data_IF_798517598907
#
_entry.id   IF_798517598907
#
_cell.length_a   1.000
_cell.length_b   1.000
_cell.length_c   1.000
_cell.angle_alpha   90.00
_cell.angle_beta   90.00
_cell.angle_gamma   90.00
#
_symmetry.space_group_name_H-M   'P 1'
#
loop_
_entity.id
_entity.type
_entity.pdbx_description
1 polymer ?
#
# COMPACT_ATOMS: atom_id res chain seq x y z
N UNK A 1 12.33 -4.26 30.95
CA UNK A 1 12.59 -4.39 29.94
C UNK A 1 12.47 -4.19 28.55
N UNK A 2 13.39 -3.41 26.88
CA UNK A 2 13.10 -2.79 26.26
C UNK A 2 12.12 -3.64 25.02
N UNK A 3 11.23 -3.16 24.76
CA UNK A 3 10.01 -3.76 23.82
C UNK A 3 10.13 -2.99 22.57
N UNK A 4 10.28 -3.96 21.35
CA UNK A 4 10.01 -3.25 19.81
C UNK A 4 8.39 -3.89 19.06
N UNK A 5 7.66 -2.96 18.90
CA UNK A 5 6.24 -3.47 18.41
C UNK A 5 6.23 -2.56 16.90
N UNK A 6 5.42 -3.25 16.34
CA UNK A 6 5.06 -2.86 14.82
C UNK A 6 3.55 -2.64 14.26
N UNK A 7 3.06 -1.86 13.76
CA UNK A 7 1.90 -2.25 12.99
C UNK A 7 1.93 -2.45 11.79
N UNK A 8 1.76 -3.62 11.19
CA UNK A 8 1.69 -3.88 9.87
C UNK A 8 0.25 -3.97 8.97
N UNK A 9 1.10 -3.31 7.98
CA UNK A 9 -0.77 -2.60 6.78
C UNK A 9 -0.65 -2.85 5.50
N UNK A 10 -0.98 -3.62 4.29
CA UNK A 10 -1.63 -4.27 3.43
C UNK A 10 -2.40 -3.70 2.82
N UNK A 11 -2.51 -3.90 1.27
CA UNK A 11 -3.79 -3.67 0.23
C UNK A 11 -4.58 -2.31 0.77
N UNK A 12 -3.63 -1.29 0.38
CA UNK A 12 -4.40 0.04 0.77
C UNK A 12 -5.05 0.70 -0.55
N UNK A 13 -4.47 0.30 -1.50
CA UNK A 13 -5.51 0.25 -3.05
C UNK A 13 -5.71 1.86 -3.05
N UNK A 14 -4.92 2.80 -2.69
CA UNK A 14 -4.43 4.34 -2.70
C UNK A 14 -5.24 5.28 -4.28
N UNK A 15 -6.59 5.70 -4.33
CA UNK A 15 -6.78 6.32 -6.39
C UNK A 15 -7.60 5.61 -6.74
N UNK A 16 -8.47 4.48 -6.17
CA UNK A 16 -8.55 3.28 -7.01
C UNK A 16 -10.02 3.83 -7.61
N UNK A 17 -10.63 4.27 -8.90
CA UNK A 17 -11.38 5.39 -9.06
C UNK A 17 -12.30 4.94 -8.35
N UNK A 18 -13.06 3.64 -8.43
CA UNK A 18 -14.03 3.34 -8.64
C UNK A 18 -14.76 3.32 -7.18
N UNK A 19 -13.80 3.41 -6.33
CA UNK A 19 -14.44 3.56 -4.64
C UNK A 19 -13.69 4.78 -3.91
N UNK A 20 -12.71 5.94 -4.92
CA UNK A 20 -12.21 6.95 -4.08
C UNK A 20 -12.99 7.68 -3.03
N UNK A 21 -14.26 7.94 -3.86
CA UNK A 21 -15.49 8.74 -3.28
C UNK A 21 -15.66 8.00 -1.46
N UNK A 22 -15.27 6.99 -1.21
CA UNK A 22 -15.55 6.09 0.12
C UNK A 22 -14.10 6.54 0.93
N UNK A 23 -13.42 6.74 0.20
CA UNK A 23 -11.77 7.17 0.75
C UNK A 23 -12.23 7.56 2.35
N UNK A 24 -12.88 8.71 2.37
CA UNK A 24 -12.74 9.77 3.55
C UNK A 24 -13.51 9.05 4.97
N UNK A 25 -14.70 8.13 4.72
CA UNK A 25 -15.16 7.25 5.45
C UNK A 25 -14.68 6.00 5.95
N UNK A 26 -13.62 5.28 5.07
CA UNK A 26 -13.10 3.70 5.26
C UNK A 26 -12.22 4.22 6.44
N UNK A 27 -11.46 5.24 6.10
CA UNK A 27 -10.09 5.82 6.29
C UNK A 27 -10.36 6.63 7.66
N UNK A 28 -11.94 7.32 8.09
CA UNK A 28 -12.48 7.54 9.16
C UNK A 28 -12.79 6.06 10.53
N UNK A 29 -13.19 5.23 9.65
CA UNK A 29 -13.42 3.83 10.23
C UNK A 29 -11.85 2.96 10.90
N UNK A 30 -11.30 2.90 9.97
CA UNK A 30 -9.24 2.38 9.92
C UNK A 30 -9.09 3.52 11.34
N UNK A 31 -9.39 4.56 11.47
CA UNK A 31 -8.56 5.47 12.65
C UNK A 31 -9.37 4.56 13.38
N UNK A 32 -11.06 4.56 13.51
CA UNK A 32 -11.00 3.96 15.22
C UNK A 32 -10.26 2.30 15.62
N UNK A 33 -10.44 1.85 14.01
CA UNK A 33 -10.28 0.95 14.71
C UNK A 33 -8.13 0.20 15.11
N UNK A 34 -7.67 1.42 14.43
CA UNK A 34 -6.24 1.91 15.06
C UNK A 34 -6.46 2.03 16.46
N UNK A 35 -7.37 2.88 16.84
CA UNK A 35 -7.68 3.27 18.17
C UNK A 35 -7.65 1.84 19.27
N UNK A 36 -8.55 1.35 18.48
CA UNK A 36 -9.14 -0.03 19.59
C UNK A 36 -8.13 -0.93 19.45
N UNK A 37 -7.09 -1.29 18.40
CA UNK A 37 -6.11 -1.90 18.59
C UNK A 37 -4.82 -1.62 19.52
N UNK A 38 -4.33 -0.20 19.80
CA UNK A 38 -3.76 0.54 20.18
C UNK A 38 -3.57 0.39 21.51
N UNK A 39 -4.82 -0.18 22.48
CA UNK A 39 -5.17 -0.68 23.72
C UNK A 39 -4.12 -1.90 23.75
N UNK A 40 -4.52 -2.48 23.07
CA UNK A 40 -3.92 -4.13 23.28
C UNK A 40 -2.92 -4.59 22.36
N UNK A 41 -2.28 -3.81 21.75
CA UNK A 41 -0.98 -4.40 20.99
C UNK A 41 -0.04 -2.81 20.39
N UNK A 42 -0.31 -1.15 21.13
CA UNK A 42 0.53 -0.28 20.64
C UNK A 42 1.17 -0.20 22.35
N UNK A 43 1.80 0.85 22.01
CA UNK A 43 2.68 2.20 21.52
C UNK A 43 3.21 0.91 19.86
N UNK A 44 3.63 2.06 18.84
CA UNK A 44 4.29 1.38 17.49
C UNK A 44 5.47 1.87 17.24
N UNK A 45 6.64 1.24 17.42
CA UNK A 45 8.01 2.41 17.04
C UNK A 45 7.98 1.62 15.37
N UNK A 46 7.52 0.98 15.36
CA UNK A 46 7.33 0.71 13.07
C UNK A 46 6.21 0.52 12.85
N UNK A 47 5.88 1.68 11.32
CA UNK A 47 4.77 0.84 10.56
C UNK A 47 5.37 0.01 9.62
N UNK A 48 4.55 -1.09 8.86
CA UNK A 48 5.09 -1.49 7.66
C UNK A 48 3.55 -1.59 6.87
N UNK A 49 4.19 -1.31 5.59
CA UNK A 49 3.31 -1.31 4.48
C UNK A 49 4.12 -1.71 3.46
N UNK A 50 3.36 -3.41 3.25
CA UNK A 50 3.64 -4.17 2.40
C UNK A 50 3.04 -5.01 0.94
N UNK A 51 2.47 -3.92 0.59
CA UNK A 51 2.28 -4.14 -0.85
C UNK A 51 1.26 -3.35 -1.27
N UNK A 52 1.03 -2.80 -2.77
CA UNK A 52 -0.27 -2.49 -3.22
C UNK A 52 -0.97 -1.15 -2.31
N UNK A 53 0.38 -0.39 -2.02
CA UNK A 53 -0.39 1.29 -1.72
C UNK A 53 -1.20 1.84 -3.04
N UNK A 54 -1.13 1.59 -4.06
CA UNK A 54 -2.15 2.43 -4.97
C UNK A 54 -2.86 1.36 -5.76
N UNK A 55 -3.67 1.84 -6.68
CA UNK A 55 -4.91 0.44 -6.85
C UNK A 55 -4.85 0.46 -8.72
N UNK A 56 -3.54 0.72 -9.00
CA UNK A 56 -3.02 0.23 -10.29
C UNK A 56 -3.80 1.35 -11.56
N UNK A 57 -3.11 2.36 -10.68
CA UNK A 57 -3.56 3.90 -10.83
C UNK A 57 -2.70 4.47 -12.46
N UNK A 58 -3.00 4.34 -13.78
CA UNK A 58 -2.43 5.22 -14.73
C UNK A 58 -2.08 6.21 -14.34
N UNK A 59 -0.85 6.52 -14.29
CA UNK A 59 0.24 7.42 -13.73
C UNK A 59 0.56 8.66 -15.25
N UNK A 60 -0.13 8.06 -16.35
CA UNK A 60 -0.41 9.18 -17.13
C UNK A 60 -1.35 10.08 -16.97
N UNK A 61 -3.02 9.38 -16.32
CA UNK A 61 -3.96 10.53 -16.27
C UNK A 61 -3.78 10.98 -14.97
N UNK A 62 -2.88 9.96 -13.79
CA UNK A 62 -2.83 10.66 -12.50
C UNK A 62 -1.26 10.95 -12.03
N UNK A 63 -0.88 11.88 -12.84
CA UNK A 63 0.71 12.43 -12.56
C UNK A 63 1.18 12.53 -11.47
N UNK A 64 0.20 12.84 -10.48
CA UNK A 64 0.48 13.33 -8.81
C UNK A 64 -0.01 11.99 -8.12
N UNK A 65 -0.33 11.19 -8.61
CA UNK A 65 -0.91 9.65 -7.63
C UNK A 65 0.07 9.83 -6.44
N UNK A 66 1.49 9.51 -6.54
CA UNK A 66 2.42 8.93 -5.54
C UNK A 66 3.00 10.38 -4.57
N UNK A 67 2.49 11.70 -5.08
CA UNK A 67 2.45 12.81 -4.06
C UNK A 67 1.48 12.49 -3.12
N UNK A 68 0.24 12.61 -3.83
CA UNK A 68 -1.10 12.30 -3.27
C UNK A 68 -1.22 11.20 -1.93
N UNK A 69 -0.68 10.14 -2.46
CA UNK A 69 -0.16 8.49 -1.62
C UNK A 69 0.66 9.01 -1.01
N UNK A 70 1.84 9.75 -0.73
CA UNK A 70 3.07 10.13 0.62
C UNK A 70 2.29 11.19 1.65
N UNK A 71 1.16 11.98 1.01
CA UNK A 71 0.61 12.75 2.14
C UNK A 71 -0.04 11.64 2.51
N UNK A 72 -0.64 11.10 2.44
CA UNK A 72 -1.71 9.91 3.03
C UNK A 72 -0.98 9.03 3.94
N UNK A 73 0.03 8.57 3.60
CA UNK A 73 0.90 7.81 4.25
C UNK A 73 1.74 8.55 5.67
N UNK A 74 1.41 9.53 5.41
CA UNK A 74 2.23 11.35 6.43
C UNK A 74 0.60 11.23 7.40
N UNK A 75 -0.32 10.76 6.84
CA UNK A 75 -1.18 11.60 7.72
C UNK A 75 -1.90 10.42 8.59
N UNK A 76 -1.61 9.01 8.08
CA UNK A 76 -2.28 7.74 8.57
C UNK A 76 -0.48 8.20 9.84
N UNK A 77 0.32 8.11 9.85
CA UNK A 77 1.79 8.05 10.32
C UNK A 77 1.74 9.16 11.35
N UNK A 78 0.98 10.17 11.29
CA UNK A 78 0.74 11.27 12.03
C UNK A 78 0.05 10.62 13.07
N UNK A 79 -1.23 9.95 12.05
CA UNK A 79 -2.65 9.96 13.14
C UNK A 79 -2.12 9.05 14.17
N UNK A 80 -1.05 7.99 13.72
CA UNK A 80 -0.80 6.74 14.74
C UNK A 80 0.22 7.22 15.87
N UNK A 81 0.77 8.07 15.13
CA UNK A 81 1.60 9.17 16.19
C UNK A 81 0.68 9.53 17.41
N UNK A 82 -0.19 10.09 17.14
CA UNK A 82 -1.24 10.94 18.16
C UNK A 82 -1.65 10.35 18.74
N UNK A 83 -2.12 8.97 18.62
CA UNK A 83 -2.19 7.64 19.30
C UNK A 83 -1.62 7.12 20.66
N UNK A 84 -0.11 7.40 20.18
CA UNK A 84 1.01 6.51 20.59
C UNK A 84 2.01 7.43 21.53
N UNK A 85 1.43 8.16 22.08
CA UNK A 85 1.89 9.25 22.75
C UNK A 85 2.92 10.26 22.40
N UNK A 86 2.41 10.80 20.76
CA UNK A 86 3.29 11.60 19.95
C UNK A 86 4.27 11.28 19.42
N UNK A 87 4.93 10.27 19.96
CA UNK A 87 6.46 9.49 19.34
C UNK A 87 6.02 9.01 18.06
N UNK A 88 6.67 9.74 16.81
CA UNK A 88 6.35 9.37 15.34
C UNK A 88 6.77 7.69 14.87
N UNK A 89 6.13 6.71 14.58
CA UNK A 89 7.10 5.72 14.63
C UNK A 89 7.63 5.52 13.13
N UNK A 90 8.75 4.96 12.84
CA UNK A 90 9.51 4.70 11.80
C UNK A 90 8.12 4.59 10.36
N UNK A 91 7.95 4.55 9.47
CA UNK A 91 7.27 4.17 8.44
C UNK A 91 8.70 3.72 7.20
N UNK A 92 8.02 2.49 7.13
CA UNK A 92 8.69 1.63 5.54
C UNK A 92 7.70 0.63 4.76
N UNK A 93 7.51 0.78 3.72
CA UNK A 93 7.05 0.46 2.63
C UNK A 93 7.57 0.27 1.70
N UNK A 94 7.06 -1.23 1.38
CA UNK A 94 7.54 -2.09 0.46
C UNK A 94 6.46 -1.67 -1.32
N UNK A 95 6.85 -1.56 -2.82
CA UNK A 95 5.69 -2.15 -3.25
C UNK A 95 5.22 -3.65 -3.14
N UNK A 96 3.80 -3.17 -4.07
CA UNK A 96 2.90 -4.64 -4.47
C UNK A 96 3.16 -5.00 -5.94
N UNK A 97 2.36 -5.99 -6.52
CA UNK A 97 1.85 -5.91 -7.32
C UNK A 97 1.41 -4.76 -8.30
N UNK A 98 0.58 -4.26 -7.89
CA UNK A 98 -0.52 -2.72 -8.14
C UNK A 98 0.21 -1.34 -8.42
N UNK A 99 1.54 -1.81 -7.91
CA UNK A 99 2.50 -0.19 -7.20
C UNK A 99 3.54 -0.36 -8.76
N UNK A 100 3.56 -1.33 -9.59
CA UNK A 100 4.27 -1.16 -10.61
C UNK A 100 3.89 -0.55 -11.94
N UNK A 101 4.37 0.20 -12.45
CA UNK A 101 4.11 0.88 -14.02
C UNK A 101 5.30 -0.99 -14.76
N UNK A 102 3.59 -1.50 -15.73
CA UNK A 102 3.99 -2.21 -16.67
C UNK A 102 4.21 -1.92 -18.06
N UNK A 103 5.49 -2.42 -18.72
CA UNK A 103 5.15 -1.84 -20.36
C UNK A 103 4.51 -2.21 -20.80
N UNK A 104 4.15 -1.81 -21.97
CA UNK A 104 3.01 -2.01 -22.92
C UNK A 104 3.24 -2.83 -23.24
N UNK A 105 1.84 -3.82 -23.90
CA UNK A 105 2.13 -4.79 -24.51
C UNK A 105 2.70 -4.48 -25.94
N UNK A 106 3.23 -4.06 -26.32
CA UNK A 106 3.78 -3.71 -27.61
C UNK A 106 5.33 -3.95 -27.38
N UNK A 107 5.89 -3.96 -26.21
CA UNK A 107 7.28 -3.85 -25.96
C UNK A 107 7.89 -5.05 -26.29
N UNK A 108 9.21 -5.00 -26.96
CA UNK A 108 9.57 -6.86 -27.55
C UNK A 108 10.25 -7.40 -26.18
N UNK A 109 10.49 -6.60 -24.93
CA UNK A 109 10.71 -7.29 -24.05
C UNK A 109 9.32 -8.25 -23.14
N UNK A 110 8.55 -7.65 -23.36
CA UNK A 110 7.31 -8.68 -23.13
C UNK A 110 6.60 -9.47 -23.75
N UNK A 111 6.86 -9.45 -25.55
CA UNK A 111 6.38 -10.39 -26.48
C UNK A 111 7.40 -11.52 -26.17
N UNK A 112 8.88 -11.24 -26.15
CA UNK A 112 9.87 -12.27 -26.06
C UNK A 112 9.09 -13.16 -24.43
N UNK A 113 8.92 -12.18 -23.33
CA UNK A 113 8.66 -13.19 -22.34
C UNK A 113 7.60 -13.92 -22.37
N UNK A 114 6.62 -13.36 -23.04
CA UNK A 114 4.99 -13.83 -23.22
C UNK A 114 5.63 -15.32 -24.26
N UNK A 115 6.33 -15.33 -25.36
CA UNK A 115 6.99 -16.25 -25.98
C UNK A 115 7.70 -17.45 -25.44
N UNK A 116 8.17 -16.69 -24.40
CA UNK A 116 9.16 -18.06 -23.41
C UNK A 116 8.32 -18.72 -22.64
N UNK A 117 7.18 -17.93 -21.78
CA UNK A 117 6.11 -18.46 -20.89
C UNK A 117 5.30 -19.22 -21.65
N UNK A 118 4.43 -18.85 -22.97
CA UNK A 118 4.09 -20.10 -23.61
C UNK A 118 4.85 -21.55 -24.22
N UNK A 119 6.10 -21.35 -24.16
CA UNK A 119 6.82 -22.21 -24.45
C UNK A 119 7.05 -23.18 -23.54
N UNK A 120 7.04 -22.75 -22.17
CA UNK A 120 7.62 -23.58 -21.45
C UNK A 120 6.06 -24.02 -20.23
N UNK A 121 5.16 -23.04 -20.46
CA UNK A 121 3.40 -23.99 -20.29
C UNK A 121 3.18 -24.69 -21.00
N UNK A 122 4.01 -26.18 -20.97
CA UNK A 122 3.58 -27.58 -20.81
C UNK A 122 2.83 -28.05 -19.24
N UNK A 123 1.45 -27.83 -19.39
CA UNK A 123 0.92 -28.24 -18.58
C UNK A 123 1.01 -27.92 -17.15
N UNK A 124 -0.20 -27.00 -16.46
CA UNK A 124 -0.39 -27.14 -15.48
C UNK A 124 -1.44 -26.43 -14.94
N UNK A 125 -2.47 -26.76 -15.44
CA UNK A 125 -3.93 -25.60 -14.53
C UNK A 125 -4.08 -25.25 -12.97
N UNK A 126 -4.76 -24.72 -13.16
CA UNK A 126 -5.95 -24.00 -12.08
C UNK A 126 -6.68 -23.30 -12.69
#
# INVERSE_FOLDING_TARGET
MTTFSWLHLTDLHYGTPKDDWMWPETKSRFYCDIDDLREECGPWDLILFTGDLTGNVDSEKEPDIWKKMEGELEEIRLKVAALSHGEKPLLLAVPGNHDLERPGGDNPAVEELGRILRKYDVKGGL
#
